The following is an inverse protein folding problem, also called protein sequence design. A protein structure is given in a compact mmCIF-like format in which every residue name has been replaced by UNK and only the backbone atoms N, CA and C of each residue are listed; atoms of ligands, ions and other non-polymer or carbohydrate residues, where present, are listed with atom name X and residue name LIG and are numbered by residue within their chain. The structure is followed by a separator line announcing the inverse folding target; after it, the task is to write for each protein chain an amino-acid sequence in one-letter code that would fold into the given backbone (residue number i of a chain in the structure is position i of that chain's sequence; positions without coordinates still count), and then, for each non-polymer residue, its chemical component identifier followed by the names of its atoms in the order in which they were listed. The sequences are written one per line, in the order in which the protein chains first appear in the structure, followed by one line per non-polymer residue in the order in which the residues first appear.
data_IF_888007678590
#
_entry.id   IF_888007678590
#
_cell.length_a   1.000
_cell.length_b   1.000
_cell.length_c   1.000
_cell.angle_alpha   90.00
_cell.angle_beta   90.00
_cell.angle_gamma   90.00
#
_symmetry.space_group_name_H-M   'P 1'
#
loop_
_entity.id
_entity.type
_entity.pdbx_description
1 polymer ?
#
# COMPACT_ATOMS: atom_id res chain seq x y z
N UNK A 1 -3.67 -23.77 8.97
CA UNK A 1 -3.63 -22.29 9.02
C UNK A 1 -4.56 -21.84 9.97
N UNK A 2 -4.23 -20.77 11.05
CA UNK A 2 -4.86 -19.87 11.29
C UNK A 2 -4.47 -18.57 11.01
N UNK A 3 -5.84 -17.81 10.07
CA UNK A 3 -6.01 -16.72 9.62
C UNK A 3 -6.72 -15.43 10.65
N UNK A 4 -6.03 -14.40 10.63
CA UNK A 4 -6.81 -13.70 11.68
C UNK A 4 -7.21 -12.61 10.54
N UNK A 5 -8.19 -12.47 10.23
CA UNK A 5 -8.86 -10.96 9.36
C UNK A 5 -9.37 -9.81 9.73
N UNK A 6 -8.61 -8.99 9.54
CA UNK A 6 -9.55 -7.49 9.61
C UNK A 6 -9.78 -6.33 8.97
N UNK A 7 -10.80 -6.12 8.79
CA UNK A 7 -11.11 -4.81 7.97
C UNK A 7 -10.60 -3.40 8.42
N UNK A 8 -9.77 -2.92 7.35
CA UNK A 8 -9.38 -1.52 7.93
C UNK A 8 -9.42 -0.75 6.35
N UNK A 9 -10.26 0.51 6.66
CA UNK A 9 -10.43 1.31 5.61
C UNK A 9 -10.30 0.93 4.14
N UNK A 10 -11.01 0.18 3.99
CA UNK A 10 -10.94 -0.61 2.50
C UNK A 10 -10.60 -1.66 1.89
N UNK A 11 -9.52 -2.38 3.06
CA UNK A 11 -8.21 -2.72 2.98
C UNK A 11 -8.90 -4.23 3.52
N UNK A 12 -9.08 -5.47 3.59
CA UNK A 12 -8.82 -6.75 4.32
C UNK A 12 -7.44 -6.78 4.48
N UNK A 13 -7.13 -7.09 5.77
CA UNK A 13 -5.98 -7.91 5.82
C UNK A 13 -5.51 -9.29 6.70
N UNK A 14 -4.60 -9.80 5.99
CA UNK A 14 -4.77 -11.75 6.74
C UNK A 14 -3.64 -11.26 7.02
N UNK A 15 -3.43 -12.36 8.20
CA UNK A 15 -2.37 -12.07 9.04
C UNK A 15 -2.12 -13.63 9.31
N UNK A 16 -0.92 -13.77 8.69
CA UNK A 16 -0.57 -15.22 8.26
C UNK A 16 0.63 -16.17 9.57
N UNK A 17 0.44 -16.89 10.14
CA UNK A 17 1.20 -17.61 11.22
C UNK A 17 2.48 -18.63 10.38
N UNK A 18 3.17 -18.14 10.53
CA UNK A 18 4.81 -18.31 10.06
C UNK A 18 5.69 -19.25 10.72
N UNK A 19 6.48 -20.29 10.09
CA UNK A 19 7.61 -21.06 11.22
C UNK A 19 8.35 -19.64 12.61
N UNK A 20 8.57 -18.87 12.02
CA UNK A 20 9.33 -17.45 12.60
C UNK A 20 8.64 -16.71 13.79
N UNK A 21 7.27 -16.32 12.97
CA UNK A 21 6.30 -15.33 13.80
C UNK A 21 5.49 -14.85 12.76
N UNK A 22 5.35 -13.95 12.09
CA UNK A 22 3.94 -13.62 11.39
C UNK A 22 3.85 -12.89 10.40
N UNK A 23 3.46 -13.38 8.95
CA UNK A 23 3.50 -12.10 7.39
C UNK A 23 1.90 -11.64 7.14
N UNK A 24 1.79 -10.80 6.84
CA UNK A 24 0.74 -10.48 6.42
C UNK A 24 0.58 -10.08 4.72
N UNK A 25 -0.79 -10.13 4.66
CA UNK A 25 -1.21 -9.43 3.24
C UNK A 25 -2.46 -8.82 3.25
N UNK A 26 -2.42 -7.84 2.47
CA UNK A 26 -3.73 -6.77 2.69
C UNK A 26 -3.88 -6.77 1.12
N UNK A 27 -5.47 -7.19 1.01
CA UNK A 27 -6.26 -7.17 -0.07
C UNK A 27 -7.20 -5.85 -0.08
N UNK A 28 -7.50 -5.55 -1.49
CA UNK A 28 -8.85 -4.25 -2.00
C UNK A 28 -9.69 -5.10 -1.42
N UNK A 29 -11.03 -4.85 -1.34
CA UNK A 29 -12.30 -5.35 -1.37
C UNK A 29 -13.00 -6.38 -2.67
N UNK A 30 -12.01 -5.83 -3.83
CA UNK A 30 -12.11 -6.10 -5.47
C UNK A 30 -11.36 -7.22 -5.64
N UNK A 31 -10.73 -7.84 -4.34
CA UNK A 31 -9.50 -9.21 -4.22
C UNK A 31 -8.36 -9.53 -5.22
N UNK A 32 -8.62 -8.23 -6.34
CA UNK A 32 -8.01 -8.76 -7.67
C UNK A 32 -6.04 -8.64 -7.13
N UNK A 33 -5.27 -8.10 -6.33
CA UNK A 33 -4.41 -7.63 -6.03
C UNK A 33 -3.67 -7.76 -4.68
N UNK A 34 -2.79 -8.80 -4.21
CA UNK A 34 -2.71 -8.36 -2.84
C UNK A 34 -1.49 -8.11 -2.33
N UNK A 35 -1.33 -7.39 -1.07
CA UNK A 35 -0.18 -6.57 -1.57
C UNK A 35 0.12 -6.66 -0.10
N UNK A 36 1.89 -7.02 0.13
CA UNK A 36 2.79 -7.80 1.15
C UNK A 36 4.24 -7.06 0.95
N UNK A 37 4.60 -6.72 2.57
CA UNK A 37 5.93 -6.34 2.59
C UNK A 37 7.20 -7.20 2.60
N UNK A 38 7.11 -8.80 2.63
CA UNK A 38 7.94 -10.19 2.68
C UNK A 38 8.68 -9.89 3.48
N UNK A 39 8.26 -9.91 4.37
CA UNK A 39 9.13 -9.65 6.06
C UNK A 39 8.62 -10.92 6.95
N UNK A 40 8.90 -10.85 7.45
CA UNK A 40 8.05 -12.02 8.95
C UNK A 40 8.26 -11.00 10.03
N UNK A 41 7.37 -10.86 11.04
CA UNK A 41 7.26 -10.50 12.33
C UNK A 41 7.52 -10.83 13.47
N UNK A 42 8.08 -10.71 14.80
CA UNK A 42 7.95 -11.54 15.63
C UNK A 42 7.19 -11.79 16.45
N UNK A 43 5.96 -10.73 16.09
CA UNK A 43 4.72 -10.69 16.72
C UNK A 43 3.51 -10.37 15.89
N UNK A 44 2.04 -10.76 16.04
CA UNK A 44 0.86 -10.51 15.38
C UNK A 44 0.69 -9.02 15.48
N UNK A 45 0.95 -8.40 16.62
CA UNK A 45 0.93 -6.48 16.72
C UNK A 45 1.97 -6.28 16.23
N UNK A 46 2.97 -6.53 15.42
CA UNK A 46 4.28 -6.01 15.03
C UNK A 46 3.36 -6.30 13.55
N UNK A 47 3.27 -7.13 12.95
CA UNK A 47 2.69 -7.59 11.58
C UNK A 47 1.53 -6.92 11.27
N UNK A 48 0.77 -6.96 11.84
CA UNK A 48 -0.92 -5.95 11.94
C UNK A 48 -0.48 -4.27 11.51
N UNK A 49 0.47 -3.93 12.74
CA UNK A 49 0.98 -2.34 12.73
C UNK A 49 1.66 -2.22 11.24
N UNK A 50 2.66 -3.33 10.60
CA UNK A 50 3.04 -3.20 9.20
C UNK A 50 1.78 -3.20 7.94
N UNK A 51 1.30 -4.50 7.84
CA UNK A 51 -0.02 -3.98 7.41
C UNK A 51 -0.56 -3.07 7.13
N UNK A 52 -1.29 -2.49 8.17
CA UNK A 52 -1.80 -1.09 8.34
C UNK A 52 -1.27 -0.20 7.46
N UNK A 53 0.38 0.11 7.75
CA UNK A 53 0.99 1.12 7.00
C UNK A 53 1.04 1.05 6.29
N UNK A 54 1.56 -0.24 5.62
CA UNK A 54 1.00 -0.56 3.88
C UNK A 54 -0.06 0.00 3.03
N UNK A 55 -1.15 -0.66 3.50
CA UNK A 55 -2.68 -0.24 3.31
C UNK A 55 -2.75 1.45 2.98
N UNK A 56 -2.47 1.98 3.96
CA UNK A 56 -2.33 3.88 4.23
C UNK A 56 -1.64 4.17 3.14
N UNK A 57 -0.19 3.36 3.13
CA UNK A 57 0.95 3.92 1.41
C UNK A 57 0.03 3.71 0.59
N UNK A 58 -0.44 3.20 0.51
CA UNK A 58 -1.21 2.16 -0.74
C UNK A 58 -2.61 3.32 -1.20
N UNK A 59 -2.98 3.29 -0.25
CA UNK A 59 -4.29 4.35 -0.41
C UNK A 59 -3.94 5.95 -0.71
N UNK A 60 -2.94 6.28 0.04
CA UNK A 60 -1.98 7.45 -0.06
C UNK A 60 -1.51 7.70 -1.84
N UNK A 61 -0.93 6.62 -1.95
CA UNK A 61 -0.33 6.82 -3.24
C UNK A 61 -1.76 6.51 -4.35
N UNK A 62 -2.55 5.76 -4.21
CA UNK A 62 -3.59 5.93 -5.55
C UNK A 62 -3.96 7.08 -5.18
N UNK A 63 -4.60 7.65 -3.90
CA UNK A 63 -5.32 8.67 -4.23
C UNK A 63 -4.20 10.01 -4.85
N UNK A 64 -3.25 10.19 -4.62
CA UNK A 64 -2.30 10.88 -5.27
C UNK A 64 -2.56 10.95 -7.01
N UNK A 65 -2.46 9.79 -7.68
CA UNK A 65 -2.07 9.62 -8.64
C UNK A 65 -3.55 9.39 -9.23
N UNK A 66 -4.74 9.33 -8.80
CA UNK A 66 -5.80 9.63 -9.35
C UNK A 66 -6.25 11.31 -9.20
N UNK A 67 -5.72 11.94 -8.15
CA UNK A 67 -5.02 13.71 -8.27
C UNK A 67 -4.39 14.21 -9.14
N UNK A 68 -3.55 13.76 -9.61
CA UNK A 68 -2.52 13.83 -10.57
C UNK A 68 -3.50 13.79 -12.26
N UNK A 69 -4.12 12.46 -12.59
CA UNK A 69 -4.81 12.11 -13.60
C UNK A 69 -6.11 13.13 -13.44
N UNK A 70 -6.63 13.52 -12.48
CA UNK A 70 -7.70 14.15 -12.36
C UNK A 70 -7.64 15.87 -13.00
N UNK A 71 -6.75 16.54 -12.40
CA UNK A 71 -6.15 17.77 -12.97
C UNK A 71 -5.42 18.05 -14.13
N UNK A 72 -5.36 16.80 -14.99
CA UNK A 72 -5.12 16.84 -16.76
C UNK A 72 -4.81 17.96 -17.48
N UNK A 73 -3.80 19.10 -16.93
CA UNK A 73 -3.44 20.22 -17.65
C UNK A 73 -3.79 21.46 -17.27
N UNK A 74 -5.23 21.55 -15.77
CA UNK A 74 -5.58 22.39 -15.38
C UNK A 74 -4.50 22.75 -14.22
N UNK A 75 -3.83 24.36 -14.37
CA UNK A 75 -3.54 25.19 -13.21
C UNK A 75 -2.52 25.00 -12.14
N UNK A 76 -1.71 23.67 -12.59
CA UNK A 76 -0.81 23.18 -11.15
C UNK A 76 1.01 24.18 -11.79
N UNK A 77 0.59 24.66 -12.96
CA UNK A 77 2.34 24.49 -13.65
C UNK A 77 3.16 23.71 -14.05
N UNK A 78 2.33 22.27 -13.63
CA UNK A 78 2.88 21.09 -14.11
C UNK A 78 3.28 20.68 -15.83
N UNK A 79 4.46 20.60 -16.30
CA UNK A 79 4.40 20.28 -17.30
C UNK A 79 3.60 18.70 -17.87
N UNK A 80 3.89 18.31 -18.66
CA UNK A 80 3.13 16.65 -19.08
C UNK A 80 4.36 15.98 -18.46
N UNK A 81 5.53 16.21 -18.59
CA UNK A 81 6.64 15.54 -18.36
C UNK A 81 6.75 15.53 -16.70
N UNK A 82 6.20 16.97 -16.51
CA UNK A 82 6.73 16.65 -14.56
C UNK A 82 5.97 15.82 -14.05
N UNK A 83 4.13 15.90 -14.42
CA UNK A 83 3.53 15.14 -13.90
C UNK A 83 3.72 13.52 -14.30
N UNK A 84 4.01 12.72 -15.68
CA UNK A 84 4.46 11.43 -15.46
C UNK A 84 6.11 11.36 -15.00
N UNK A 85 6.95 12.42 -14.48
CA UNK A 85 8.23 11.97 -13.64
C UNK A 85 7.34 11.94 -12.15
N UNK A 86 6.30 12.82 -11.79
CA UNK A 86 5.76 12.76 -10.33
C UNK A 86 5.40 11.79 -10.02
N UNK A 87 4.30 10.54 -11.16
CA UNK A 87 3.57 9.76 -11.30
C UNK A 87 4.56 8.32 -10.69
N UNK A 88 5.76 8.74 -11.79
CA UNK A 88 6.90 7.52 -11.16
C UNK A 88 7.05 7.51 -10.06
N UNK A 89 7.88 8.61 -9.55
CA UNK A 89 8.23 8.71 -8.28
C UNK A 89 7.63 8.26 -6.86
N UNK A 90 5.79 8.29 -6.97
CA UNK A 90 4.94 7.74 -6.77
C UNK A 90 4.60 6.23 -6.15
N UNK A 91 4.68 6.04 -7.49
CA UNK A 91 5.11 4.30 -7.69
C UNK A 91 6.04 3.63 -6.76
N UNK A 92 7.29 4.46 -6.99
CA UNK A 92 8.54 4.05 -6.85
C UNK A 92 8.83 3.95 -5.40
N UNK A 93 7.91 5.44 -4.85
CA UNK A 93 7.79 5.41 -3.19
C UNK A 93 6.78 4.15 -2.59
N UNK A 94 5.80 3.79 -3.30
CA UNK A 94 4.73 2.86 -2.84
C UNK A 94 5.62 1.71 -3.15
N UNK A 95 6.52 1.29 -3.96
CA UNK A 95 6.91 0.07 -4.42
C UNK A 95 8.27 -0.29 -3.01
N UNK A 96 8.90 0.67 -2.84
CA UNK A 96 9.94 0.89 -1.36
C UNK A 96 9.07 1.03 -0.32
N UNK A 97 8.32 0.79 0.06
CA UNK A 97 7.18 0.50 1.35
C UNK A 97 7.86 1.91 1.98
N UNK A 98 7.68 2.71 1.26
CA UNK A 98 7.74 4.41 1.75
C UNK A 98 9.19 4.86 2.76
N UNK A 99 10.23 4.06 2.47
CA UNK A 99 11.66 3.85 2.80
C UNK A 99 11.82 5.56 1.86
N UNK A 100 12.46 6.33 2.75
CA UNK A 100 13.10 6.86 1.70
C UNK A 100 14.44 7.96 2.92
#
# INVERSE_FOLDING_TARGET
MIYTRFDYHGWQIELILEMQGYSFQCWRVDGREGISDCLVYATSEQALAAARRRADLESACLALLRFLNDIGGRNYYLSRDDRDALSQSILEYARLGGVS
#
